data_IF_706044521575
#
_entry.id   IF_706044521575
#
_cell.length_a   1.000
_cell.length_b   1.000
_cell.length_c   1.000
_cell.angle_alpha   90.00
_cell.angle_beta   90.00
_cell.angle_gamma   90.00
#
_symmetry.space_group_name_H-M   'P 1'
#
loop_
_entity.id
_entity.type
_entity.pdbx_description
1 polymer ?
#
# COMPACT_ATOMS: atom_id res chain seq x y z
N UNK A 1 6.20 8.93 -12.67
CA UNK A 1 6.90 8.29 -11.17
C UNK A 1 7.18 9.12 -10.20
N UNK A 2 7.97 10.31 -10.27
CA UNK A 2 7.94 11.27 -9.55
C UNK A 2 6.89 11.49 -8.38
N UNK A 3 5.77 11.65 -9.42
CA UNK A 3 3.83 12.25 -8.33
C UNK A 3 3.96 10.55 -7.79
N UNK A 4 4.08 9.64 -8.61
CA UNK A 4 3.92 8.25 -7.22
C UNK A 4 5.08 8.33 -6.62
N UNK A 5 6.12 8.59 -6.70
CA UNK A 5 7.05 8.58 -5.26
C UNK A 5 6.78 9.13 -4.63
N UNK A 6 6.20 10.69 -4.71
CA UNK A 6 5.72 11.91 -3.91
C UNK A 6 4.60 11.46 -2.97
N UNK A 7 3.40 10.84 -3.43
CA UNK A 7 2.67 10.10 -3.12
C UNK A 7 2.84 8.85 -1.83
N UNK A 8 4.01 8.16 -2.35
CA UNK A 8 4.06 6.49 -1.15
C UNK A 8 5.11 8.12 -0.18
N UNK A 9 5.78 8.73 -0.71
CA UNK A 9 6.42 9.31 0.61
C UNK A 9 5.55 10.38 1.32
N UNK A 10 4.72 10.64 0.78
CA UNK A 10 3.77 11.56 1.72
C UNK A 10 2.83 10.57 2.40
N UNK A 11 2.47 9.51 2.12
CA UNK A 11 1.53 8.42 2.89
C UNK A 11 3.14 8.02 4.30
N UNK A 12 4.20 7.80 4.14
CA UNK A 12 4.64 7.35 5.14
C UNK A 12 4.91 8.16 5.97
N UNK A 13 5.46 9.54 5.87
CA UNK A 13 5.21 10.69 6.36
C UNK A 13 4.22 10.55 7.30
N UNK A 14 3.07 9.93 7.21
CA UNK A 14 1.74 9.97 7.60
C UNK A 14 1.86 8.84 8.74
N UNK A 15 2.29 8.17 8.25
CA UNK A 15 2.33 6.34 9.49
C UNK A 15 3.18 6.77 10.52
N UNK A 16 3.72 7.78 10.98
CA UNK A 16 4.57 7.79 12.04
C UNK A 16 4.81 6.82 13.19
N UNK A 17 5.77 6.45 13.57
CA UNK A 17 5.48 5.17 14.43
C UNK A 17 5.67 3.92 14.00
N UNK A 18 5.42 3.19 12.58
CA UNK A 18 5.04 2.15 12.06
C UNK A 18 6.42 2.38 11.13
N UNK A 19 7.26 1.26 11.46
CA UNK A 19 8.48 0.54 10.08
C UNK A 19 7.96 0.55 8.56
N UNK A 20 8.08 1.93 7.84
CA UNK A 20 7.30 1.72 6.37
C UNK A 20 8.80 2.56 5.74
N UNK A 21 8.83 2.30 4.46
CA UNK A 21 9.55 2.60 3.39
C UNK A 21 8.92 2.95 1.98
N UNK A 22 9.88 3.89 1.35
CA UNK A 22 8.92 3.51 -0.02
C UNK A 22 10.25 3.21 -0.85
N UNK A 23 9.79 2.46 -1.55
CA UNK A 23 10.58 1.17 -2.57
C UNK A 23 10.40 1.08 -4.01
N UNK A 24 11.23 1.29 -5.21
CA UNK A 24 10.89 1.28 -6.39
C UNK A 24 10.16 -0.38 -6.61
N UNK A 25 9.25 -0.59 -7.19
CA UNK A 25 8.61 -1.76 -7.68
C UNK A 25 8.26 -1.58 -9.00
N UNK A 26 6.49 -3.11 -9.22
CA UNK A 26 5.97 -2.60 -9.96
C UNK A 26 4.75 -2.81 -10.26
N UNK A 27 4.21 -2.24 -11.19
CA UNK A 27 2.52 -2.30 -11.08
C UNK A 27 2.01 -3.57 -12.40
N UNK A 28 1.26 -3.95 -12.22
CA UNK A 28 0.42 -4.90 -13.49
C UNK A 28 -0.65 -4.13 -13.90
N UNK A 29 -0.22 -3.85 -15.53
CA UNK A 29 -1.07 -3.32 -16.18
C UNK A 29 -2.19 -4.30 -16.50
N UNK A 30 -3.39 -3.54 -15.83
CA UNK A 30 -4.96 -4.47 -16.28
C UNK A 30 -4.96 -5.59 -15.48
N UNK A 31 -6.01 -6.64 -15.05
CA UNK A 31 -6.45 -7.78 -15.13
C UNK A 31 -6.83 -8.65 -15.80
N UNK A 32 -6.66 -8.51 -17.22
CA UNK A 32 -7.36 -9.36 -18.13
C UNK A 32 -6.60 -9.46 -19.42
N UNK A 33 -6.52 -9.59 -20.75
CA UNK A 33 -5.99 -9.97 -21.77
C UNK A 33 -4.44 -9.85 -22.02
N UNK A 34 -3.83 -9.25 -21.03
CA UNK A 34 -2.71 -8.48 -21.32
C UNK A 34 -1.64 -9.06 -20.12
N UNK A 35 -1.52 -10.41 -19.60
CA UNK A 35 -0.41 -11.31 -19.19
C UNK A 35 0.36 -10.86 -19.01
N UNK A 36 1.23 -10.45 -17.76
CA UNK A 36 2.59 -10.17 -17.39
C UNK A 36 3.27 -8.59 -17.79
N UNK A 37 2.39 -8.21 -18.59
CA UNK A 37 2.68 -6.43 -18.53
C UNK A 37 2.60 -5.83 -17.64
N UNK A 38 3.88 -5.11 -16.86
CA UNK A 38 4.44 -4.75 -15.76
C UNK A 38 4.59 -3.01 -15.76
N UNK A 39 4.51 -2.17 -15.22
CA UNK A 39 4.84 -0.83 -15.19
C UNK A 39 5.61 -0.47 -14.19
N UNK A 40 7.02 0.32 -14.12
CA UNK A 40 7.40 0.80 -12.98
C UNK A 40 6.84 1.55 -12.42
N UNK A 41 6.61 1.29 -10.75
CA UNK A 41 6.54 2.22 -9.93
C UNK A 41 6.95 2.41 -8.54
N UNK A 42 6.60 3.15 -7.54
CA UNK A 42 6.63 3.18 -6.35
C UNK A 42 5.65 2.70 -5.60
N UNK A 43 6.55 2.13 -4.39
CA UNK A 43 5.18 1.27 -3.17
C UNK A 43 5.44 2.01 -2.02
N UNK A 44 4.48 2.08 -1.48
CA UNK A 44 4.74 2.18 0.21
C UNK A 44 5.30 0.54 0.91
N UNK A 45 5.87 0.79 1.08
CA UNK A 45 5.95 -0.57 2.09
C UNK A 45 6.09 -0.99 3.60
N UNK A 46 5.34 -1.58 4.25
CA UNK A 46 4.99 -1.50 6.05
C UNK A 46 5.91 -3.13 6.17
N UNK A 47 6.67 -2.69 7.24
CA UNK A 47 7.66 -3.63 7.71
C UNK A 47 6.67 -4.30 9.45
N UNK A 48 5.84 -4.99 9.39
CA UNK A 48 5.16 -5.36 10.50
C UNK A 48 4.79 -6.57 11.33
N UNK A 49 4.64 -7.38 12.65
CA UNK A 49 5.18 -8.89 12.74
C UNK A 49 4.21 -9.73 11.83
N UNK A 50 3.22 -9.68 11.87
CA UNK A 50 2.20 -10.07 10.47
C UNK A 50 1.45 -9.45 9.67
N UNK A 51 1.74 -9.53 8.01
CA UNK A 51 1.34 -8.64 7.43
C UNK A 51 0.58 -9.21 6.39
N UNK A 52 0.19 -10.90 6.81
CA UNK A 52 -0.86 -11.59 6.83
C UNK A 52 -2.16 -11.49 7.61
N UNK A 53 -2.05 -10.66 8.56
CA UNK A 53 -3.25 -10.19 9.69
C UNK A 53 -3.51 -9.05 8.96
N UNK A 54 -2.37 -7.99 9.43
CA UNK A 54 -2.53 -6.79 8.65
C UNK A 54 -3.50 -6.84 7.56
N UNK A 55 -3.19 -7.63 6.71
CA UNK A 55 -3.48 -7.67 5.29
C UNK A 55 -5.25 -7.97 4.95
N UNK A 56 -5.42 -9.00 5.89
CA UNK A 56 -6.75 -9.62 6.20
C UNK A 56 -8.10 -8.31 7.23
N UNK A 57 -7.49 -7.75 7.64
CA UNK A 57 -8.29 -7.27 8.74
C UNK A 57 -8.13 -5.82 7.50
N UNK A 58 -7.32 -5.23 6.93
CA UNK A 58 -7.43 -4.51 6.43
C UNK A 58 -8.75 -4.52 5.10
N UNK A 59 -8.71 -5.94 4.63
CA UNK A 59 -9.33 -6.21 3.61
C UNK A 59 -11.15 -6.08 4.61
N UNK A 60 -11.39 -7.02 5.32
CA UNK A 60 -12.80 -6.76 5.98
C UNK A 60 -13.01 -5.65 6.88
N UNK A 61 -11.94 -4.76 6.74
CA UNK A 61 -12.70 -3.27 7.04
C UNK A 61 -13.10 -2.58 6.29
N UNK A 62 -13.62 -1.10 6.91
CA UNK A 62 -14.63 -0.28 5.75
C UNK A 62 -13.19 0.72 6.19
N UNK A 63 -13.02 1.38 5.01
CA UNK A 63 -12.85 1.21 3.67
C UNK A 63 -12.19 -0.11 3.62
N UNK A 64 -12.02 -0.84 2.62
CA UNK A 64 -11.70 -2.43 2.64
C UNK A 64 -10.38 -2.01 1.97
N UNK A 65 -9.25 -2.31 2.03
CA UNK A 65 -8.19 -1.99 1.40
C UNK A 65 -7.25 -2.89 1.08
N UNK A 66 -6.80 -3.37 0.16
CA UNK A 66 -6.14 -4.24 -0.40
C UNK A 66 -5.04 -4.12 -0.97
N UNK A 67 -3.80 -4.35 -0.44
CA UNK A 67 -2.75 -4.27 -0.85
C UNK A 67 -2.08 -5.98 -1.26
N UNK A 68 -0.69 -5.74 -1.43
CA UNK A 68 -0.30 -7.28 -1.54
C UNK A 68 1.56 -7.52 -0.51
N UNK A 69 1.47 -8.82 -0.38
CA UNK A 69 1.99 -9.27 0.73
C UNK A 69 3.66 -9.55 -0.23
N UNK A 70 4.71 -9.17 -0.35
CA UNK A 70 6.12 -9.56 -0.79
C UNK A 70 7.09 -9.46 0.28
N UNK A 71 8.13 -10.11 0.02
CA UNK A 71 9.26 -10.61 1.24
C UNK A 71 8.85 -10.34 2.95
N UNK A 72 7.54 -10.91 2.72
CA UNK A 72 7.23 -10.20 4.35
C UNK A 72 6.83 -8.68 4.72
N UNK A 73 6.74 -8.07 3.81
CA UNK A 73 6.03 -6.70 4.05
C UNK A 73 4.83 -6.94 3.13
N UNK A 74 4.18 -5.79 4.08
CA UNK A 74 2.74 -5.73 3.15
C UNK A 74 3.09 -3.93 2.54
N UNK A 75 2.79 -4.38 1.01
CA UNK A 75 2.73 -3.19 0.08
C UNK A 75 1.36 -2.12 -0.75
N UNK A 76 1.37 -0.91 -0.42
CA UNK A 76 0.81 -0.29 -1.29
C UNK A 76 1.46 0.19 -2.43
N UNK A 77 0.42 0.52 -3.62
CA UNK A 77 1.03 1.03 -4.66
C UNK A 77 0.18 2.42 -4.71
N UNK A 78 0.28 3.54 -4.68
CA UNK A 78 -0.44 4.63 -4.80
C UNK A 78 -0.81 4.68 -6.41
N UNK A 79 -0.34 4.34 -7.24
CA UNK A 79 -0.99 4.64 -8.44
C UNK A 79 -2.31 3.59 -9.05
N UNK A 80 -2.40 2.65 -8.02
CA UNK A 80 -3.80 2.13 -7.88
C UNK A 80 -4.78 2.95 -7.00
N UNK A 81 -4.23 3.67 -6.49
CA UNK A 81 -5.42 4.85 -5.50
C UNK A 81 -5.52 5.79 -5.53
N UNK A 82 -7.00 5.72 -5.76
CA UNK A 82 -7.52 7.67 -6.73
C UNK A 82 -6.91 8.69 -5.60
N UNK A 83 -6.53 9.74 -5.73
CA UNK A 83 -6.28 10.81 -5.12
C UNK A 83 -7.13 10.91 -3.95
N UNK A 84 -7.90 11.53 -4.10
CA UNK A 84 -9.40 11.26 -3.10
C UNK A 84 -9.59 10.07 -2.61
N UNK A 85 -8.90 9.32 -2.29
CA UNK A 85 -9.31 7.95 -1.57
C UNK A 85 -7.98 8.12 -0.33
N UNK A 86 -6.87 8.97 -0.78
CA UNK A 86 -5.63 8.59 0.07
C UNK A 86 -6.38 9.24 1.87
N UNK A 87 -6.55 10.00 1.98
CA UNK A 87 -6.84 10.05 3.45
C UNK A 87 -7.56 8.89 4.07
N UNK A 88 -9.07 8.17 3.63
CA UNK A 88 -9.66 7.41 4.00
C UNK A 88 -8.61 5.89 4.22
N UNK A 89 -7.66 6.13 2.93
CA UNK A 89 -6.67 4.80 3.22
C UNK A 89 -5.81 4.86 4.14
N UNK A 90 -5.25 6.09 4.47
CA UNK A 90 -4.08 6.24 5.47
C UNK A 90 -5.09 6.42 7.30
N UNK A 91 -6.44 6.81 7.02
CA UNK A 91 -7.18 5.88 8.57
C UNK A 91 -7.26 4.99 8.44
N UNK A 92 -7.67 4.58 7.84
CA UNK A 92 -7.62 2.52 7.74
C UNK A 92 -6.46 1.93 8.41
N UNK A 93 -5.36 2.32 7.47
CA UNK A 93 -4.32 2.26 7.85
C UNK A 93 -3.60 2.09 9.39
N UNK A 94 -4.36 3.36 9.63
CA UNK A 94 -3.47 3.69 11.30
C UNK A 94 -4.39 2.91 12.52
N UNK A 95 -6.00 2.65 11.83
CA UNK A 95 -6.55 1.86 12.97
C UNK A 95 -6.81 0.80 13.18
N UNK A 96 -5.79 -0.01 12.12
CA UNK A 96 -5.49 -1.51 11.63
C UNK A 96 -4.15 -1.73 12.51
N UNK A 97 -3.27 -0.45 12.32
CA UNK A 97 -1.70 -0.77 13.00
C UNK A 97 -2.22 -0.44 14.44
N UNK A 98 -2.70 0.56 14.72
CA UNK A 98 -2.71 0.65 16.27
C UNK A 98 -3.22 -0.56 17.02
N UNK A 99 -3.22 -0.98 16.46
CA UNK A 99 -4.19 -2.56 16.93
C UNK A 99 -3.74 -3.88 16.57
N UNK A 100 -2.68 -3.79 16.26
CA UNK A 100 -1.84 -4.84 15.45
C UNK A 100 -0.81 -5.40 16.59
#
# INVERSE_FOLDING_TARGET
>A
LEEIEERAKGWARRLKGIKSEVIPGRSAVGGGSLPGQTLPTYLLALTVPSPQELARRLRMGEPAVVGRIEEGRYLLDPRTVLPEEDERLLEALQEVLASL
#
